data_IF_706478559310
#
_entry.id   IF_706478559310
#
_cell.length_a   1.000
_cell.length_b   1.000
_cell.length_c   1.000
_cell.angle_alpha   90.00
_cell.angle_beta   90.00
_cell.angle_gamma   90.00
#
_symmetry.space_group_name_H-M   'P 1'
#
loop_
_entity.id
_entity.type
_entity.pdbx_description
1 polymer ?
#
# COMPACT_ATOMS: atom_id res chain seq x y z
N UNK A 1 -1.78 28.64 -19.71
CA UNK A 1 -1.79 27.79 -21.29
C UNK A 1 -2.91 26.84 -21.13
N UNK A 2 -3.58 27.03 -21.62
CA UNK A 2 -4.70 25.80 -22.28
C UNK A 2 -4.15 24.37 -23.29
N UNK A 3 -4.44 23.29 -23.05
CA UNK A 3 -3.36 22.22 -23.55
C UNK A 3 -4.73 21.09 -23.91
N UNK A 4 -4.87 20.60 -25.69
CA UNK A 4 -5.63 19.23 -25.27
C UNK A 4 -4.76 18.40 -25.28
N UNK A 5 -5.31 17.53 -24.39
CA UNK A 5 -4.40 16.04 -24.45
C UNK A 5 -5.23 14.90 -24.82
N UNK A 6 -4.83 14.07 -25.53
CA UNK A 6 -5.55 12.74 -26.24
C UNK A 6 -5.46 12.01 -24.80
N UNK A 7 -6.70 10.90 -24.24
CA UNK A 7 -6.35 10.34 -22.74
C UNK A 7 -7.51 9.16 -23.52
N UNK A 8 -6.93 7.79 -23.42
CA UNK A 8 -7.71 6.41 -23.66
C UNK A 8 -9.29 6.51 -22.75
N UNK A 9 -10.10 6.21 -23.41
CA UNK A 9 -11.63 6.94 -23.26
C UNK A 9 -11.97 5.97 -22.17
N UNK A 10 -11.34 4.26 -21.98
CA UNK A 10 -11.83 3.71 -20.56
C UNK A 10 -10.81 4.68 -19.93
N UNK A 11 -9.90 4.86 -19.50
CA UNK A 11 -8.82 5.53 -18.49
C UNK A 11 -10.00 7.22 -18.11
N UNK A 12 -10.37 8.17 -19.07
CA UNK A 12 -11.38 9.02 -18.89
C UNK A 12 -12.50 8.57 -18.13
N UNK A 13 -13.46 7.46 -18.22
CA UNK A 13 -14.29 7.40 -17.56
C UNK A 13 -14.17 7.17 -16.36
N UNK A 14 -12.81 5.95 -16.15
CA UNK A 14 -12.79 5.75 -14.57
C UNK A 14 -12.45 6.77 -13.38
N UNK A 15 -11.67 8.03 -14.43
CA UNK A 15 -11.33 9.27 -13.78
C UNK A 15 -12.27 10.47 -13.41
N UNK A 16 -13.10 10.18 -14.49
CA UNK A 16 -14.71 10.72 -14.22
C UNK A 16 -15.09 10.49 -13.56
N UNK A 17 -15.65 9.43 -13.29
CA UNK A 17 -16.09 8.19 -12.42
C UNK A 17 -15.63 8.80 -10.37
N UNK A 18 -14.66 8.60 -10.68
CA UNK A 18 -13.78 9.00 -9.23
C UNK A 18 -13.88 10.36 -8.68
N UNK A 19 -13.87 11.46 -9.97
CA UNK A 19 -14.43 12.59 -9.39
C UNK A 19 -15.24 13.30 -9.19
N UNK A 20 -16.40 12.61 -9.69
CA UNK A 20 -17.72 12.51 -9.65
C UNK A 20 -18.06 12.17 -8.22
N UNK A 21 -17.56 11.17 -7.87
CA UNK A 21 -17.56 10.68 -6.21
C UNK A 21 -16.87 11.47 -5.12
N UNK A 22 -15.57 12.17 -5.65
CA UNK A 22 -14.70 13.40 -4.29
C UNK A 22 -15.58 14.65 -5.06
N UNK A 23 -16.19 14.89 -5.51
CA UNK A 23 -16.59 16.36 -6.08
C UNK A 23 -15.71 17.03 -6.64
N UNK A 24 -14.99 16.83 -7.08
CA UNK A 24 -13.69 17.15 -7.49
C UNK A 24 -13.67 17.06 -9.22
N UNK A 25 -13.49 18.32 -9.81
CA UNK A 25 -13.42 18.49 -11.39
C UNK A 25 -12.58 17.54 -11.82
N UNK A 26 -12.27 17.25 -13.14
CA UNK A 26 -11.27 15.85 -13.97
C UNK A 26 -10.27 17.12 -14.29
N UNK A 27 -10.51 18.17 -14.23
CA UNK A 27 -9.25 19.26 -14.47
C UNK A 27 -8.43 19.36 -13.32
N UNK A 28 -8.84 19.70 -12.13
CA UNK A 28 -7.76 19.76 -10.46
C UNK A 28 -7.80 18.35 -10.33
N UNK A 29 -8.01 17.36 -10.47
CA UNK A 29 -6.98 15.88 -10.68
C UNK A 29 -5.95 15.60 -11.48
N UNK A 30 -6.11 16.17 -12.70
CA UNK A 30 -5.10 16.36 -14.10
C UNK A 30 -4.03 17.39 -13.17
N UNK A 31 -4.41 18.42 -13.04
CA UNK A 31 -3.72 19.12 -11.94
C UNK A 31 -2.70 18.51 -11.36
N UNK A 32 -3.31 18.44 -10.25
CA UNK A 32 -2.72 17.67 -9.55
C UNK A 32 -1.92 16.62 -9.28
N UNK A 33 -2.15 15.51 -10.70
CA UNK A 33 -1.11 14.33 -11.00
C UNK A 33 0.30 14.93 -11.81
N UNK A 34 -0.24 16.18 -12.60
CA UNK A 34 0.89 16.47 -13.26
C UNK A 34 2.10 16.75 -12.15
N UNK A 35 1.48 17.97 -11.53
CA UNK A 35 1.84 18.38 -10.43
C UNK A 35 2.79 17.45 -9.64
N UNK A 36 2.62 16.78 -9.03
CA UNK A 36 2.83 15.59 -7.99
C UNK A 36 4.14 14.80 -9.19
N UNK A 37 3.65 14.83 -10.44
CA UNK A 37 4.61 14.09 -11.24
C UNK A 37 5.53 15.02 -11.52
N UNK A 38 5.51 16.12 -12.09
CA UNK A 38 6.84 17.14 -12.23
C UNK A 38 7.89 17.12 -10.82
N UNK A 39 7.09 16.85 -9.67
CA UNK A 39 7.38 17.42 -8.33
C UNK A 39 8.50 16.24 -7.98
N UNK A 40 7.92 14.55 -8.76
CA UNK A 40 8.50 13.92 -8.18
C UNK A 40 9.75 13.40 -9.32
N UNK A 41 10.15 14.28 -10.25
CA UNK A 41 11.24 14.26 -11.32
C UNK A 41 12.58 14.20 -10.86
N UNK A 42 12.29 14.55 -9.38
CA UNK A 42 13.72 14.19 -8.73
C UNK A 42 14.22 12.84 -7.95
N UNK A 43 13.17 11.64 -8.55
CA UNK A 43 13.40 10.35 -8.22
C UNK A 43 13.48 9.72 -9.62
N UNK A 44 14.21 8.52 -9.70
CA UNK A 44 14.71 7.67 -10.57
C UNK A 44 13.78 6.99 -10.88
N UNK A 45 13.09 6.12 -11.75
CA UNK A 45 11.77 5.41 -11.95
C UNK A 45 11.64 3.41 -10.86
N UNK A 46 10.85 3.10 -10.50
CA UNK A 46 10.45 2.18 -10.46
C UNK A 46 11.56 1.28 -9.90
N UNK A 47 11.99 0.84 -8.21
CA UNK A 47 11.95 0.12 -7.15
C UNK A 47 12.55 0.30 -6.13
N UNK A 48 11.59 0.77 -5.20
CA UNK A 48 11.65 0.80 -4.29
C UNK A 48 10.21 0.45 -3.36
N UNK A 49 10.20 -1.27 -3.72
CA UNK A 49 9.81 -1.31 -2.04
C UNK A 49 9.97 -0.70 -0.60
N UNK A 50 9.96 0.43 -0.77
CA UNK A 50 10.41 0.87 0.90
C UNK A 50 9.55 -0.04 1.79
N UNK A 51 10.45 -0.47 2.40
CA UNK A 51 10.34 -1.57 3.70
C UNK A 51 9.45 -0.30 4.52
N UNK A 52 7.99 -0.71 4.90
CA UNK A 52 7.34 0.43 5.75
C UNK A 52 7.97 0.75 6.79
N UNK A 53 9.17 2.14 6.80
CA UNK A 53 9.75 2.58 7.70
C UNK A 53 8.91 2.92 8.59
N UNK A 54 8.53 2.55 9.76
CA UNK A 54 7.33 2.26 10.84
C UNK A 54 8.38 3.52 11.18
N UNK A 55 8.39 4.72 10.98
CA UNK A 55 8.65 5.96 11.82
C UNK A 55 7.23 6.11 12.70
N UNK A 56 7.59 5.75 13.78
CA UNK A 56 6.97 6.61 15.35
C UNK A 56 5.57 6.66 15.03
N UNK A 57 4.44 6.03 14.17
CA UNK A 57 3.51 6.22 14.38
C UNK A 57 3.38 5.11 15.68
N UNK A 58 3.08 5.60 17.31
CA UNK A 58 2.46 4.67 18.68
C UNK A 58 1.97 3.30 17.99
N UNK A 59 2.63 2.43 17.91
CA UNK A 59 1.86 1.11 17.38
C UNK A 59 1.52 0.50 18.73
N UNK A 60 0.45 0.24 19.20
CA UNK A 60 -0.10 -0.45 20.59
C UNK A 60 1.23 -2.09 20.99
N UNK A 61 1.24 -2.19 21.56
CA UNK A 61 2.95 -3.28 22.28
C UNK A 61 2.34 -4.57 21.44
N UNK A 62 1.06 -4.55 21.38
CA UNK A 62 -0.17 -5.75 21.04
C UNK A 62 0.05 -5.53 18.98
N UNK A 63 0.89 -4.75 18.46
CA UNK A 63 0.44 -4.89 17.12
C UNK A 63 2.13 -5.08 16.54
N UNK A 64 2.07 -6.17 15.58
CA UNK A 64 3.06 -6.92 15.40
C UNK A 64 3.62 -7.88 16.31
N UNK A 65 3.46 -8.46 17.63
CA UNK A 65 3.91 -8.88 18.94
C UNK A 65 3.91 -10.42 17.66
N UNK A 66 3.01 -11.05 16.88
CA UNK A 66 3.58 -11.92 16.64
C UNK A 66 4.10 -12.28 14.95
N UNK A 67 4.09 -11.39 14.59
CA UNK A 67 5.15 -11.50 13.39
C UNK A 67 6.48 -12.14 13.39
N UNK A 68 7.10 -12.32 14.80
CA UNK A 68 8.46 -13.49 15.01
C UNK A 68 8.04 -14.91 14.57
N UNK A 69 6.41 -15.77 14.97
CA UNK A 69 6.21 -17.05 14.52
C UNK A 69 5.64 -16.97 12.88
N UNK A 70 5.69 -15.60 12.23
CA UNK A 70 5.60 -15.57 11.16
C UNK A 70 6.13 -16.10 10.08
N UNK A 71 7.80 -16.27 10.42
CA UNK A 71 8.75 -17.28 9.39
C UNK A 71 8.29 -18.32 9.32
N UNK A 72 7.33 -19.01 10.33
CA UNK A 72 7.48 -20.70 10.57
C UNK A 72 6.72 -21.08 9.53
N UNK A 73 5.92 -19.68 9.15
CA UNK A 73 4.44 -20.27 8.14
C UNK A 73 4.44 -20.04 6.33
N UNK A 74 5.16 -21.90 6.13
CA UNK A 74 5.93 -21.86 4.57
C UNK A 74 4.12 -22.54 4.00
N UNK A 75 3.94 -22.01 3.03
CA UNK A 75 3.34 -22.40 1.88
C UNK A 75 2.18 -20.90 1.98
N UNK A 76 0.93 -21.84 0.49
CA UNK A 76 0.00 -20.64 0.22
C UNK A 76 -0.48 -19.94 1.61
N UNK A 77 -0.72 -18.95 1.40
CA UNK A 77 -0.82 -17.98 2.46
C UNK A 77 -2.51 -18.20 2.75
N UNK A 78 -2.66 -19.79 4.08
CA UNK A 78 -4.26 -19.67 4.40
C UNK A 78 -4.38 -19.81 5.98
N UNK A 79 -5.45 -18.95 6.12
CA UNK A 79 -5.54 -18.80 7.48
C UNK A 79 -5.08 -19.79 8.54
N UNK A 80 -5.61 -20.77 8.46
CA UNK A 80 -5.12 -21.96 8.92
C UNK A 80 -4.04 -22.14 9.17
N UNK A 81 -3.06 -22.19 7.99
CA UNK A 81 -1.63 -22.64 8.27
C UNK A 81 -1.32 -21.24 9.17
N UNK A 82 -1.12 -20.37 8.99
CA UNK A 82 -0.70 -18.93 9.93
C UNK A 82 -1.03 -19.19 11.60
N UNK A 83 -2.31 -19.99 11.85
CA UNK A 83 -2.30 -19.76 12.96
C UNK A 83 -2.09 -20.90 13.59
N UNK A 84 -1.46 -22.30 13.15
CA UNK A 84 -1.08 -23.41 13.52
C UNK A 84 0.62 -22.81 13.73
N UNK A 85 0.92 -21.88 12.80
CA UNK A 85 2.60 -22.25 12.86
C UNK A 85 2.45 -20.84 14.52
N UNK A 86 1.65 -20.05 14.53
CA UNK A 86 1.44 -19.19 16.09
C UNK A 86 1.74 -19.97 16.91
N UNK A 87 0.29 -21.12 16.75
CA UNK A 87 0.22 -21.89 18.08
C UNK A 87 1.52 -22.46 18.57
N UNK A 88 2.45 -23.39 17.56
CA UNK A 88 4.19 -23.84 17.72
C UNK A 88 4.76 -23.33 18.04
N UNK A 89 4.87 -21.82 17.51
CA UNK A 89 5.43 -21.12 18.42
C UNK A 89 5.80 -20.47 19.62
N UNK A 90 4.45 -20.02 19.99
CA UNK A 90 4.37 -20.17 21.92
C UNK A 90 4.47 -21.24 22.31
N UNK A 91 3.98 -22.51 21.93
CA UNK A 91 4.55 -23.80 22.55
C UNK A 91 5.84 -24.08 22.91
N UNK A 92 6.81 -23.65 22.18
CA UNK A 92 8.40 -23.27 22.29
C UNK A 92 8.63 -22.50 23.19
N UNK A 93 8.08 -21.42 23.68
CA UNK A 93 8.66 -20.50 24.23
C UNK A 93 8.03 -20.46 25.93
N UNK A 94 7.07 -21.92 25.89
CA UNK A 94 6.31 -21.56 27.60
C UNK A 94 7.26 -23.21 27.84
N UNK A 95 7.78 -23.86 26.82
CA UNK A 95 8.62 -25.13 27.56
C UNK A 95 10.53 -24.59 27.91
N UNK A 96 10.29 -23.55 27.87
CA UNK A 96 11.67 -22.99 28.76
C UNK A 96 11.58 -22.01 29.67
#
# INVERSE_FOLDING_TARGET
>A
MKTTIDIPEMIYRKVKAKSAIEGRPVRDVAIKLFSAWVDQSDMPAYLDKKPFKTGDQNLPTWFASLRKYAHNASGQYDMVAIRRSISRGRAREELI
#
